data_IF_351199359298
#
_entry.id   IF_351199359298
#
_cell.length_a   1.000
_cell.length_b   1.000
_cell.length_c   1.000
_cell.angle_alpha   90.00
_cell.angle_beta   90.00
_cell.angle_gamma   90.00
#
_symmetry.space_group_name_H-M   'P 1'
#
loop_
_entity.id
_entity.type
_entity.pdbx_description
1 polymer ?
#
# COMPACT_ATOMS: atom_id res chain seq x y z
N UNK A 1 -23.47 -11.73 25.71
CA UNK A 1 -22.83 -12.12 23.86
C UNK A 1 -22.30 -12.92 23.78
N UNK A 2 -23.02 -13.97 23.20
CA UNK A 2 -22.00 -15.01 22.42
C UNK A 2 -20.92 -14.49 21.61
N UNK A 3 -19.78 -14.43 21.98
CA UNK A 3 -18.28 -13.85 21.04
C UNK A 3 -18.32 -14.99 19.56
N UNK A 4 -18.24 -14.58 18.86
CA UNK A 4 -17.57 -15.34 17.85
C UNK A 4 -16.25 -15.94 17.65
N UNK A 5 -16.06 -17.32 17.60
CA UNK A 5 -15.09 -17.85 18.00
C UNK A 5 -13.48 -17.68 16.93
N UNK A 6 -12.95 -17.08 16.71
CA UNK A 6 -11.15 -16.95 15.86
C UNK A 6 -11.33 -18.34 15.05
N UNK A 7 -11.60 -19.17 14.96
CA UNK A 7 -11.96 -20.26 14.02
C UNK A 7 -12.93 -19.84 12.87
N UNK A 8 -14.23 -19.21 13.83
CA UNK A 8 -14.84 -18.63 12.49
C UNK A 8 -14.95 -17.41 12.12
N UNK A 9 -13.82 -16.65 12.33
CA UNK A 9 -13.15 -15.58 11.93
C UNK A 9 -11.99 -15.84 10.62
N UNK A 10 -11.35 -16.86 11.32
CA UNK A 10 -10.35 -17.73 10.06
C UNK A 10 -11.35 -17.99 8.66
N UNK A 11 -12.26 -19.27 9.16
CA UNK A 11 -12.99 -19.61 8.15
C UNK A 11 -13.63 -18.42 6.71
N UNK A 12 -14.27 -17.34 7.90
CA UNK A 12 -15.05 -16.07 6.82
C UNK A 12 -14.05 -15.66 5.97
N UNK A 13 -12.58 -15.08 6.58
CA UNK A 13 -11.56 -14.32 5.70
C UNK A 13 -10.99 -15.57 4.85
N UNK A 14 -11.30 -16.55 4.61
CA UNK A 14 -10.15 -17.31 3.89
C UNK A 14 -11.77 -17.41 2.78
N UNK A 15 -12.47 -17.69 2.95
CA UNK A 15 -13.41 -17.42 1.58
C UNK A 15 -13.48 -16.19 1.03
N UNK A 16 -13.64 -15.28 1.79
CA UNK A 16 -13.09 -13.59 0.82
C UNK A 16 -11.51 -13.94 0.16
N UNK A 17 -10.79 -13.86 0.85
CA UNK A 17 -9.41 -13.94 0.33
C UNK A 17 -9.02 -14.64 -1.27
N UNK A 18 -9.90 -16.14 -1.21
CA UNK A 18 -9.98 -17.01 -2.06
C UNK A 18 -11.51 -16.99 -2.90
N UNK A 19 -12.00 -16.18 -2.63
CA UNK A 19 -13.63 -15.86 -3.46
C UNK A 19 -13.94 -17.27 -4.10
N UNK A 20 -13.88 -18.50 -2.63
CA UNK A 20 -14.35 -19.70 -3.28
C UNK A 20 -14.94 -20.22 -1.62
N UNK A 21 -15.74 -21.30 -1.27
CA UNK A 21 -16.14 -21.95 -0.10
C UNK A 21 -15.16 -23.46 -0.64
N UNK A 22 -14.83 -24.00 -1.26
CA UNK A 22 -14.30 -25.26 -2.01
C UNK A 22 -12.41 -24.68 -1.78
N UNK A 23 -12.23 -23.75 -2.33
CA UNK A 23 -10.52 -23.25 -1.93
C UNK A 23 -10.35 -22.54 -0.44
N UNK A 24 -11.47 -22.08 0.56
CA UNK A 24 -10.93 -22.15 1.52
C UNK A 24 -11.34 -23.02 2.89
N UNK A 25 -11.95 -24.15 2.23
CA UNK A 25 -12.25 -25.53 2.76
C UNK A 25 -10.51 -26.15 2.89
N UNK A 26 -10.32 -26.26 1.92
CA UNK A 26 -8.50 -27.22 1.73
C UNK A 26 -7.53 -26.23 2.80
N UNK A 27 -7.75 -24.78 2.65
CA UNK A 27 -6.94 -23.97 3.40
C UNK A 27 -7.08 -24.05 4.72
N UNK A 28 -8.29 -24.36 5.26
CA UNK A 28 -8.68 -24.28 6.87
C UNK A 28 -8.55 -25.67 7.32
N UNK A 29 -8.28 -26.94 6.23
CA UNK A 29 -8.25 -28.49 6.48
C UNK A 29 -9.55 -29.34 6.92
N UNK A 30 -10.77 -28.35 6.19
CA UNK A 30 -12.04 -28.79 6.60
C UNK A 30 -13.00 -29.01 5.38
N UNK A 31 -14.07 -29.63 5.48
CA UNK A 31 -14.83 -30.22 4.67
C UNK A 31 -15.74 -29.06 3.78
N UNK A 32 -16.00 -28.47 2.85
CA UNK A 32 -16.45 -27.75 2.09
C UNK A 32 -17.97 -27.34 2.78
N UNK A 33 -19.19 -28.57 3.27
CA UNK A 33 -19.83 -28.59 4.04
C UNK A 33 -19.67 -27.96 5.48
N UNK A 34 -18.54 -28.60 6.27
CA UNK A 34 -18.69 -27.77 7.64
C UNK A 34 -17.83 -26.14 7.38
N UNK A 35 -17.47 -25.54 6.72
CA UNK A 35 -16.41 -24.54 6.24
C UNK A 35 -18.45 -23.57 5.83
N UNK A 36 -19.33 -24.26 5.31
CA UNK A 36 -20.41 -23.61 4.96
C UNK A 36 -21.54 -23.46 6.53
N UNK A 37 -21.37 -24.71 7.38
CA UNK A 37 -21.60 -24.22 8.62
C UNK A 37 -21.65 -23.54 9.94
N UNK A 38 -19.82 -23.33 9.34
CA UNK A 38 -19.36 -22.16 9.97
C UNK A 38 -19.51 -20.61 9.84
N UNK A 39 -20.02 -20.55 8.48
CA UNK A 39 -20.30 -19.02 7.84
C UNK A 39 -21.80 -19.11 8.54
N UNK A 40 -22.43 -20.08 8.36
CA UNK A 40 -23.72 -19.76 8.76
C UNK A 40 -23.87 -19.68 10.55
N UNK A 41 -23.18 -20.12 11.11
CA UNK A 41 -23.55 -20.02 12.78
C UNK A 41 -22.15 -18.87 13.05
N UNK A 42 -21.96 -17.84 12.62
CA UNK A 42 -21.31 -16.68 12.60
C UNK A 42 -22.63 -15.66 11.95
N UNK A 43 -23.27 -15.88 10.76
CA UNK A 43 -24.38 -15.18 10.81
C UNK A 43 -24.97 -14.90 11.16
N UNK A 44 -25.70 -16.25 11.93
CA UNK A 44 -26.50 -16.37 13.06
C UNK A 44 -26.03 -15.57 14.68
N UNK A 45 -24.93 -16.01 14.93
CA UNK A 45 -24.36 -14.86 16.22
C UNK A 45 -24.27 -13.35 15.75
N UNK A 46 -24.28 -12.89 14.50
CA UNK A 46 -23.98 -11.77 14.38
C UNK A 46 -25.41 -10.67 13.88
N UNK A 47 -26.50 -12.19 13.51
CA UNK A 47 -27.84 -11.16 13.51
C UNK A 47 -28.06 -11.11 11.84
N UNK A 48 -26.90 -10.95 10.97
CA UNK A 48 -27.00 -10.54 9.75
C UNK A 48 -26.17 -11.15 8.85
N UNK A 49 -26.29 -11.34 7.59
CA UNK A 49 -25.61 -12.02 6.28
C UNK A 49 -24.48 -11.22 6.26
N UNK A 50 -23.75 -12.14 5.68
CA UNK A 50 -22.24 -11.22 5.41
C UNK A 50 -21.66 -11.54 3.78
N UNK A 51 -22.53 -12.95 3.57
CA UNK A 51 -22.70 -13.60 1.73
C UNK A 51 -24.19 -13.14 1.53
N UNK A 52 -24.06 -12.75 -0.16
CA UNK A 52 -25.00 -12.75 -0.92
C UNK A 52 -25.42 -13.81 -1.37
N UNK A 53 -26.55 -14.29 -1.29
CA UNK A 53 -27.56 -15.21 -2.33
C UNK A 53 -27.32 -15.29 -3.53
N UNK A 54 -26.27 -15.23 -3.95
CA UNK A 54 -25.98 -15.70 -5.60
C UNK A 54 -26.06 -17.26 -5.99
N UNK A 55 -27.03 -17.23 -7.07
CA UNK A 55 -27.24 -18.26 -7.23
C UNK A 55 -25.67 -19.03 -8.28
N UNK A 56 -24.65 -18.65 -8.28
CA UNK A 56 -23.49 -18.50 -8.90
C UNK A 56 -22.13 -19.32 -8.09
N UNK A 57 -21.27 -19.30 -9.05
CA UNK A 57 -19.79 -19.77 -8.63
C UNK A 57 -18.93 -18.75 -7.72
N UNK A 58 -19.54 -17.41 -7.74
CA UNK A 58 -18.85 -15.93 -7.37
C UNK A 58 -19.22 -15.84 -6.04
N UNK A 59 -18.35 -15.74 -4.99
CA UNK A 59 -18.68 -15.48 -3.49
C UNK A 59 -18.50 -13.95 -3.82
N UNK A 60 -19.55 -12.86 -3.17
CA UNK A 60 -20.13 -11.88 -3.26
C UNK A 60 -20.28 -11.68 -1.21
N UNK A 61 -19.49 -10.26 -0.97
CA UNK A 61 -19.64 -10.05 0.38
C UNK A 61 -21.04 -9.05 0.23
N UNK A 62 -21.97 -8.89 1.76
CA UNK A 62 -22.84 -8.08 1.97
C UNK A 62 -21.91 -7.05 2.12
N UNK A 63 -22.79 -5.38 2.43
CA UNK A 63 -22.13 -4.12 2.72
C UNK A 63 -21.56 -4.70 4.14
N UNK A 64 -22.59 -5.11 5.20
CA UNK A 64 -22.27 -5.70 6.30
C UNK A 64 -21.07 -6.44 6.59
N UNK A 65 -21.13 -7.49 5.61
CA UNK A 65 -20.12 -8.18 5.04
C UNK A 65 -18.59 -7.88 4.98
N UNK A 66 -18.36 -6.56 4.09
CA UNK A 66 -17.19 -6.27 3.57
C UNK A 66 -16.74 -4.96 5.17
N UNK A 67 -17.87 -4.50 5.69
CA UNK A 67 -17.43 -3.57 7.25
C UNK A 67 -17.20 -5.02 8.02
N UNK A 68 -17.51 -5.85 7.97
CA UNK A 68 -16.98 -6.75 9.02
C UNK A 68 -15.75 -7.80 8.85
N UNK A 69 -15.65 -7.84 7.01
CA UNK A 69 -13.91 -8.34 6.65
C UNK A 69 -13.25 -7.76 7.41
N UNK A 70 -13.24 -6.07 7.41
CA UNK A 70 -12.30 -5.47 7.75
C UNK A 70 -11.69 -5.54 9.04
N UNK A 71 -12.91 -5.92 10.17
CA UNK A 71 -12.68 -5.97 11.66
C UNK A 71 -12.05 -7.52 12.14
N UNK A 72 -12.31 -8.76 11.22
CA UNK A 72 -12.60 -10.15 11.34
C UNK A 72 -11.30 -9.86 11.65
N UNK A 73 -10.57 -9.23 10.33
CA UNK A 73 -8.86 -9.48 10.20
C UNK A 73 -8.10 -8.91 11.31
N UNK A 74 -8.55 -7.77 11.54
CA UNK A 74 -7.53 -7.27 13.00
C UNK A 74 -8.08 -7.57 13.80
N UNK A 75 -9.01 -8.14 14.40
CA UNK A 75 -9.09 -9.52 15.47
C UNK A 75 -8.25 -10.77 15.37
N UNK A 76 -8.43 -11.24 14.36
CA UNK A 76 -7.35 -11.96 13.75
C UNK A 76 -6.03 -11.93 13.81
N UNK A 77 -5.60 -10.57 13.60
CA UNK A 77 -4.28 -10.42 14.32
C UNK A 77 -3.31 -10.30 15.54
N UNK A 78 -4.83 -9.62 16.03
CA UNK A 78 -4.63 -9.29 17.73
C UNK A 78 -4.73 -10.50 18.58
N UNK A 79 -5.30 -11.33 17.83
CA UNK A 79 -5.56 -12.80 18.79
C UNK A 79 -4.09 -13.84 18.47
N UNK A 80 -3.72 -13.65 16.93
CA UNK A 80 -1.97 -14.10 16.83
C UNK A 80 -1.23 -13.82 17.19
N UNK A 81 -1.29 -12.22 17.60
CA UNK A 81 -0.20 -11.66 18.26
C UNK A 81 -0.19 -11.57 20.02
N UNK A 82 -1.02 -11.71 20.53
CA UNK A 82 -0.97 -12.56 21.92
C UNK A 82 -1.30 -13.61 21.92
N UNK A 83 -1.35 -14.97 20.84
CA UNK A 83 -0.33 -15.94 21.01
C UNK A 83 0.67 -16.36 20.99
N UNK A 84 1.49 -15.10 20.31
CA UNK A 84 2.83 -15.01 20.00
C UNK A 84 3.71 -14.93 20.98
N UNK A 85 3.05 -13.88 21.59
CA UNK A 85 3.86 -13.08 23.23
C UNK A 85 3.24 -14.23 24.54
N UNK A 86 2.34 -14.79 24.34
CA UNK A 86 2.55 -15.84 25.48
C UNK A 86 3.13 -17.07 25.37
N UNK A 87 3.04 -17.42 24.14
CA UNK A 87 4.03 -19.16 23.56
C UNK A 87 5.45 -18.44 23.52
N UNK A 88 6.17 -17.14 24.14
CA UNK A 88 7.26 -17.34 24.13
C UNK A 88 8.16 -17.06 23.21
N UNK A 89 7.45 -17.11 21.93
CA UNK A 89 8.58 -16.44 20.42
C UNK A 89 8.40 -15.49 19.99
N UNK A 90 9.47 -14.81 20.89
CA UNK A 90 9.98 -13.54 20.63
C UNK A 90 10.25 -13.62 18.96
N UNK A 91 9.67 -12.92 18.18
CA UNK A 91 10.44 -12.64 16.42
C UNK A 91 11.55 -11.86 17.15
N UNK A 92 12.83 -12.92 16.38
CA UNK A 92 13.80 -11.74 16.37
C UNK A 92 14.54 -11.85 14.97
N UNK A 93 15.13 -10.96 14.15
CA UNK A 93 16.03 -11.01 13.59
C UNK A 93 15.69 -9.81 12.84
N UNK A 94 16.55 -9.48 11.73
CA UNK A 94 16.56 -8.53 10.97
C UNK A 94 15.69 -8.44 9.58
N UNK A 95 15.33 -7.40 9.60
CA UNK A 95 14.13 -7.43 7.90
C UNK A 95 14.49 -6.18 7.29
N UNK A 96 15.15 -6.30 5.89
CA UNK A 96 15.05 -5.05 5.05
C UNK A 96 13.78 -4.48 4.19
N UNK A 97 13.47 -3.70 3.99
CA UNK A 97 13.12 -3.16 3.53
C UNK A 97 13.58 -2.10 2.61
N UNK A 98 12.85 -1.79 1.20
CA UNK A 98 13.13 -1.12 0.11
C UNK A 98 11.84 -0.08 -0.08
N UNK A 99 12.04 1.15 0.08
CA UNK A 99 11.17 2.08 -0.97
C UNK A 99 11.36 3.30 -1.06
N UNK A 100 10.64 3.76 -2.24
CA UNK A 100 11.26 5.32 -2.58
C UNK A 100 11.06 5.94 -1.38
N UNK A 101 12.06 7.23 -1.48
CA UNK A 101 12.07 8.24 -0.47
C UNK A 101 11.21 9.54 -0.84
N UNK A 102 9.81 9.07 -1.48
CA UNK A 102 8.67 10.05 -1.48
C UNK A 102 7.33 9.51 -0.68
N UNK A 103 7.92 7.94 -0.60
CA UNK A 103 7.12 6.92 0.07
C UNK A 103 7.34 6.76 1.51
N UNK A 104 8.26 7.10 2.00
CA UNK A 104 8.97 6.44 3.29
C UNK A 104 8.72 7.77 4.29
N UNK A 105 8.22 9.07 3.86
CA UNK A 105 8.08 10.32 4.98
C UNK A 105 6.37 9.89 5.36
N UNK A 106 5.34 9.57 4.34
CA UNK A 106 3.89 9.15 4.61
C UNK A 106 3.71 8.00 4.99
N UNK A 107 4.36 6.78 4.89
CA UNK A 107 3.56 5.67 5.13
C UNK A 107 4.48 4.87 6.62
N UNK A 108 6.12 4.68 6.50
CA UNK A 108 6.63 4.48 7.39
C UNK A 108 6.40 4.69 9.03
N UNK A 109 5.84 5.92 9.29
CA UNK A 109 5.97 6.31 10.73
C UNK A 109 4.89 5.44 11.43
N UNK A 110 3.70 5.35 10.53
CA UNK A 110 2.74 4.53 10.93
C UNK A 110 2.98 2.73 11.49
N UNK A 111 3.20 2.71 9.89
CA UNK A 111 4.10 1.26 10.02
C UNK A 111 4.95 0.89 11.24
N UNK A 112 5.95 1.65 11.15
CA UNK A 112 7.13 1.60 12.14
C UNK A 112 7.18 1.50 13.75
N UNK A 113 5.83 2.20 13.72
CA UNK A 113 5.02 2.81 15.29
C UNK A 113 4.56 1.39 15.44
N UNK A 114 3.50 0.87 15.04
CA UNK A 114 2.65 -0.53 15.19
C UNK A 114 3.84 -1.67 15.54
N UNK A 115 4.58 -1.97 14.28
CA UNK A 115 5.67 -2.99 14.57
C UNK A 115 6.63 -3.15 15.36
N UNK A 116 7.26 -2.15 16.39
CA UNK A 116 7.51 -1.76 17.65
C UNK A 116 6.69 -2.50 18.43
N UNK A 117 5.89 -1.94 18.53
CA UNK A 117 4.83 -2.49 19.82
C UNK A 117 4.67 -3.96 19.41
N UNK A 118 4.96 -4.59 18.46
CA UNK A 118 4.30 -5.71 18.08
C UNK A 118 5.60 -6.34 18.52
N UNK A 119 6.57 -6.32 17.79
CA UNK A 119 7.85 -7.07 17.87
C UNK A 119 9.26 -6.04 17.95
N UNK A 120 9.39 -5.98 19.37
CA UNK A 120 10.40 -5.01 19.56
C UNK A 120 11.68 -5.65 19.46
N UNK A 121 11.78 -6.82 19.14
CA UNK A 121 13.43 -7.42 19.38
C UNK A 121 13.76 -7.34 17.51
N UNK A 122 13.01 -7.30 16.62
CA UNK A 122 13.33 -7.23 15.45
C UNK A 122 13.50 -5.99 14.56
N UNK A 123 14.94 -6.21 14.15
CA UNK A 123 15.67 -4.66 13.47
C UNK A 123 15.15 -4.97 12.01
N UNK A 124 14.63 -3.30 11.49
CA UNK A 124 14.32 -3.21 10.60
C UNK A 124 15.80 -2.28 9.85
N UNK A 125 15.69 -3.00 8.74
CA UNK A 125 16.39 -2.20 7.93
C UNK A 125 16.52 -0.95 6.53
N UNK A 126 16.11 -0.17 6.57
CA UNK A 126 15.19 0.95 5.44
C UNK A 126 16.71 1.29 4.25
N UNK A 127 15.91 1.00 3.20
CA UNK A 127 16.92 0.96 2.11
C UNK A 127 15.68 2.51 1.05
N UNK A 128 16.46 3.40 0.78
CA UNK A 128 15.65 4.23 0.11
C UNK A 128 16.38 4.31 -1.06
N UNK A 129 15.81 4.07 -2.05
CA UNK A 129 16.25 4.11 -3.33
C UNK A 129 15.12 4.08 -4.49
N UNK A 130 15.38 4.31 -5.73
CA UNK A 130 14.15 4.27 -7.12
C UNK A 130 13.84 2.80 -7.12
N UNK A 131 12.68 2.64 -7.33
CA UNK A 131 12.02 1.64 -8.06
C UNK A 131 12.46 0.70 -8.28
N UNK A 132 12.76 1.03 -9.80
CA UNK A 132 13.76 -0.14 -10.44
C UNK A 132 14.96 -0.57 -9.76
N UNK A 133 15.79 -0.25 -8.56
CA UNK A 133 16.69 -0.71 -8.37
C UNK A 133 16.55 -1.51 -7.36
N UNK A 134 15.11 -1.33 -6.65
CA UNK A 134 14.01 -1.74 -5.37
C UNK A 134 13.77 -3.20 -6.26
N UNK A 135 13.32 -3.10 -7.15
CA UNK A 135 12.55 -4.56 -8.09
C UNK A 135 14.21 -5.61 -8.55
N UNK A 136 15.30 -5.04 -9.24
CA UNK A 136 16.47 -5.42 -8.88
C UNK A 136 16.88 -6.99 -7.47
N UNK A 137 16.82 -5.71 -6.76
CA UNK A 137 17.10 -6.03 -5.32
C UNK A 137 16.24 -6.75 -4.79
N UNK A 138 15.43 -7.12 -4.97
CA UNK A 138 13.97 -7.93 -4.78
C UNK A 138 14.03 -9.16 -5.05
N UNK A 139 14.16 -9.13 -6.88
CA UNK A 139 14.76 -10.45 -7.57
C UNK A 139 16.15 -11.06 -7.37
N UNK A 140 16.88 -10.39 -6.54
CA UNK A 140 18.45 -10.68 -6.11
C UNK A 140 18.26 -10.93 -4.80
N UNK A 141 17.66 -11.18 -4.14
CA UNK A 141 17.18 -11.54 -2.87
C UNK A 141 17.84 -10.90 -1.73
N UNK A 142 18.62 -9.83 -2.19
CA UNK A 142 19.33 -8.32 -1.31
C UNK A 142 18.35 -7.84 -0.26
N UNK A 143 17.03 -7.58 -0.98
CA UNK A 143 15.97 -6.76 0.69
C UNK A 143 14.51 -7.77 0.23
N UNK A 144 14.66 -7.66 1.60
CA UNK A 144 13.03 -8.65 1.93
C UNK A 144 11.95 -8.57 1.50
N UNK A 145 11.57 -6.88 1.37
CA UNK A 145 10.09 -6.51 0.89
C UNK A 145 10.58 -4.88 0.26
N UNK A 146 10.22 -5.15 -0.90
CA UNK A 146 10.32 -3.38 -2.01
C UNK A 146 8.65 -3.40 -1.83
N UNK A 147 8.55 -2.09 -1.26
CA UNK A 147 7.42 -0.85 -2.02
C UNK A 147 7.74 0.02 -2.63
N UNK A 148 7.06 -0.51 -4.25
CA UNK A 148 7.59 0.29 -5.42
C UNK A 148 6.65 1.08 -6.19
N UNK A 149 6.62 1.72 -7.26
CA UNK A 149 5.32 2.47 -7.90
C UNK A 149 5.05 1.40 -9.02
N UNK A 150 4.10 1.65 -9.41
CA UNK A 150 3.66 0.57 -10.30
C UNK A 150 3.99 1.50 -11.60
N UNK A 151 4.82 0.63 -12.79
CA UNK A 151 5.30 1.33 -14.04
C UNK A 151 6.48 2.01 -14.08
N UNK A 152 7.46 1.45 -13.03
CA UNK A 152 8.71 1.39 -13.03
C UNK A 152 9.47 0.02 -12.90
N UNK A 153 8.83 -0.95 -13.82
CA UNK A 153 9.08 -2.05 -14.02
C UNK A 153 8.33 -3.11 -13.96
N UNK A 154 8.70 -4.88 -14.06
CA UNK A 154 8.10 -5.50 -13.75
C UNK A 154 8.16 -6.24 -12.51
N UNK A 155 6.56 -6.08 -11.93
CA UNK A 155 6.04 -6.01 -11.10
C UNK A 155 5.06 -7.49 -10.58
N UNK A 156 5.71 -8.84 -10.18
CA UNK A 156 5.14 -9.83 -9.62
C UNK A 156 4.14 -9.48 -8.46
N UNK A 157 4.35 -8.41 -7.50
CA UNK A 157 3.72 -8.21 -6.39
C UNK A 157 2.10 -7.73 -6.18
N UNK A 158 1.79 -7.49 -5.19
CA UNK A 158 0.11 -7.24 -4.93
C UNK A 158 0.08 -5.73 -4.75
N UNK A 159 -0.85 -4.94 -5.51
CA UNK A 159 -0.88 -3.76 -5.69
C UNK A 159 -1.36 -3.18 -3.85
N UNK A 160 -0.31 -2.36 -3.19
CA UNK A 160 -0.92 -2.68 -2.19
C UNK A 160 -1.67 -1.57 -1.76
N UNK A 161 -1.78 -0.38 -2.37
CA UNK A 161 -2.31 1.13 -2.85
C UNK A 161 -2.30 1.36 -3.81
N UNK A 162 -3.79 2.14 -4.37
CA UNK A 162 -4.19 3.24 -5.24
C UNK A 162 -4.09 4.16 -4.93
N UNK A 163 -2.91 5.76 -5.05
CA UNK A 163 -2.34 6.54 -4.81
C UNK A 163 -2.80 8.13 -5.87
N UNK A 164 -3.69 8.53 -5.77
CA UNK A 164 -3.33 9.80 -7.12
C UNK A 164 -2.27 10.67 -6.59
N UNK A 165 -1.80 10.48 -8.19
CA UNK A 165 -1.19 11.72 -8.09
C UNK A 165 -1.49 13.56 -8.44
N UNK A 166 -0.51 13.98 -8.06
CA UNK A 166 -0.85 15.76 -7.84
C UNK A 166 -0.11 16.55 -8.54
N UNK A 167 -0.79 17.71 -9.10
CA UNK A 167 0.45 18.88 -9.30
C UNK A 167 0.48 19.52 -8.10
N UNK A 168 1.69 19.49 -7.69
CA UNK A 168 1.83 20.61 -6.45
C UNK A 168 2.95 21.64 -6.55
N UNK A 169 2.34 23.06 -6.05
CA UNK A 169 3.60 23.89 -6.09
C UNK A 169 3.21 24.84 -4.74
N UNK A 170 4.22 25.69 -4.36
CA UNK A 170 4.27 26.36 -3.32
C UNK A 170 2.96 27.33 -3.49
N UNK A 171 2.33 27.45 -2.35
CA UNK A 171 1.23 28.62 -1.77
C UNK A 171 1.93 29.96 -2.41
N UNK A 172 3.47 30.16 -2.03
CA UNK A 172 3.56 31.47 -2.03
C UNK A 172 4.11 32.34 -2.93
N UNK A 173 4.35 31.47 -4.15
CA UNK A 173 4.89 31.70 -5.24
C UNK A 173 4.00 31.28 -6.64
N UNK A 174 3.56 32.12 -7.73
CA UNK A 174 2.48 31.96 -9.02
C UNK A 174 3.79 30.95 -9.81
N UNK A 175 5.07 30.70 -9.63
CA UNK A 175 5.53 29.67 -10.48
C UNK A 175 4.64 29.11 -11.98
N UNK A 176 3.57 28.22 -10.96
CA UNK A 176 2.83 27.53 -11.99
C UNK A 176 2.13 28.25 -13.61
N UNK A 177 2.31 29.50 -13.26
CA UNK A 177 2.04 30.66 -14.11
C UNK A 177 2.65 30.28 -15.60
N UNK A 178 3.93 30.22 -15.28
CA UNK A 178 5.45 30.22 -16.09
C UNK A 178 4.89 29.51 -17.42
N UNK A 179 4.79 29.57 -18.50
CA UNK A 179 5.38 28.95 -19.78
C UNK A 179 7.03 29.37 -20.76
N UNK A 180 7.37 28.09 -20.84
CA UNK A 180 7.13 26.71 -20.37
C UNK A 180 7.21 26.25 -18.63
N UNK A 181 6.30 25.71 -18.41
CA UNK A 181 6.34 25.27 -16.73
C UNK A 181 7.44 25.12 -16.43
N UNK A 182 7.90 25.47 -15.09
CA UNK A 182 9.20 24.89 -14.67
C UNK A 182 8.83 23.60 -14.34
N UNK A 183 9.38 22.34 -14.00
CA UNK A 183 9.40 21.12 -13.41
C UNK A 183 10.39 21.03 -12.59
N UNK A 184 10.06 20.52 -11.40
CA UNK A 184 11.07 19.79 -10.32
C UNK A 184 10.45 18.03 -10.68
N UNK A 185 11.69 17.28 -11.38
CA UNK A 185 11.08 16.07 -10.88
C UNK A 185 12.08 15.01 -10.87
N UNK A 186 11.96 13.77 -10.62
CA UNK A 186 13.14 12.60 -9.93
C UNK A 186 13.66 12.52 -11.33
N UNK A 187 14.02 11.13 -11.38
CA UNK A 187 15.10 10.70 -12.59
C UNK A 187 14.62 10.73 -13.48
N UNK A 188 15.43 10.54 -14.53
CA UNK A 188 15.39 9.98 -16.02
C UNK A 188 14.41 8.63 -16.29
N UNK A 189 13.10 8.95 -17.08
CA UNK A 189 12.51 7.67 -17.23
C UNK A 189 11.54 7.07 -16.27
N UNK A 190 11.56 8.04 -14.67
CA UNK A 190 11.03 8.04 -14.06
C UNK A 190 9.17 7.98 -14.99
N UNK A 191 8.02 7.43 -13.90
CA UNK A 191 7.04 7.21 -14.28
C UNK A 191 6.26 8.75 -13.78
N UNK A 192 6.77 9.60 -12.91
CA UNK A 192 6.50 10.61 -12.19
C UNK A 192 6.16 11.76 -13.59
N UNK A 193 7.99 11.58 -13.91
CA UNK A 193 8.42 12.73 -15.28
C UNK A 193 7.45 12.22 -16.23
N UNK A 194 7.54 11.28 -16.80
CA UNK A 194 6.44 10.57 -17.60
C UNK A 194 5.20 11.48 -18.06
N UNK A 195 4.47 11.04 -16.76
CA UNK A 195 3.21 11.77 -16.67
C UNK A 195 2.74 12.92 -16.78
N UNK A 196 4.02 13.23 -16.07
CA UNK A 196 3.86 15.23 -15.92
C UNK A 196 4.40 16.04 -17.42
N UNK A 197 5.12 14.99 -17.94
CA UNK A 197 5.25 15.84 -19.36
C UNK A 197 4.41 15.93 -20.33
N UNK A 198 3.63 14.50 -21.06
CA UNK A 198 2.63 13.62 -21.41
C UNK A 198 1.37 14.83 -21.35
N UNK A 199 1.16 14.54 -20.17
CA UNK A 199 -0.10 15.35 -19.79
C UNK A 199 -0.20 16.82 -19.89
N UNK A 200 0.73 17.52 -19.51
CA UNK A 200 0.78 18.79 -20.04
C UNK A 200 1.25 19.60 -21.18
N UNK A 201 1.94 18.28 -21.91
CA UNK A 201 2.07 18.21 -23.68
C UNK A 201 0.23 17.86 -24.48
N UNK A 202 -0.04 17.31 -24.00
CA UNK A 202 -1.43 16.97 -24.02
C UNK A 202 -2.57 17.62 -23.95
N UNK A 203 -2.13 18.63 -22.68
CA UNK A 203 -2.83 19.85 -22.13
C UNK A 203 -2.94 20.96 -22.95
N UNK A 204 -1.48 21.28 -23.77
CA UNK A 204 -1.18 22.36 -25.03
C UNK A 204 -0.29 23.13 -23.94
N UNK A 205 -0.06 22.65 -22.67
CA UNK A 205 1.00 23.61 -22.20
C UNK A 205 2.79 22.66 -22.33
N UNK A 206 3.63 23.81 -22.27
CA UNK A 206 5.04 23.08 -22.90
C UNK A 206 5.36 23.15 -21.16
N UNK A 207 6.38 22.34 -21.28
CA UNK A 207 7.32 22.16 -19.78
C UNK A 207 9.03 22.33 -19.97
N UNK A 208 9.76 22.39 -19.18
CA UNK A 208 10.97 22.70 -19.02
C UNK A 208 11.30 21.91 -17.55
N UNK A 209 12.39 21.23 -17.64
CA UNK A 209 13.27 20.57 -16.39
C UNK A 209 13.29 21.83 -16.22
N UNK A 210 13.07 21.91 -14.60
CA UNK A 210 14.26 22.84 -13.98
C UNK A 210 15.11 22.65 -13.09
N UNK A 211 14.75 21.04 -12.23
CA UNK A 211 15.22 20.92 -10.88
C UNK A 211 15.25 19.08 -11.33
N UNK A 212 16.58 18.52 -11.27
CA UNK A 212 15.92 17.16 -11.13
C UNK A 212 16.80 16.76 -10.05
N UNK A 213 16.42 15.84 -8.88
CA UNK A 213 16.73 15.16 -7.94
C UNK A 213 16.24 13.68 -7.97
N UNK A 214 17.39 13.11 -6.95
CA UNK A 214 16.82 11.63 -6.76
C UNK A 214 16.10 11.02 -5.56
N UNK A 215 16.14 12.87 -4.43
CA UNK A 215 15.68 12.95 -3.53
C UNK A 215 14.82 13.64 -3.36
N UNK A 216 13.03 13.35 -2.49
CA UNK A 216 12.08 13.98 -2.40
C UNK A 216 12.26 15.47 -1.94
N UNK A 217 13.41 15.33 -0.58
CA UNK A 217 13.57 16.39 0.10
C UNK A 217 14.44 17.44 -1.46
N UNK A 218 14.80 17.06 -2.22
CA UNK A 218 15.49 18.20 -3.39
C UNK A 218 14.20 18.39 -4.00
N UNK A 219 13.19 17.57 -4.50
CA UNK A 219 12.27 18.23 -4.84
C UNK A 219 11.43 19.28 -4.05
N UNK A 220 11.18 18.83 -2.75
CA UNK A 220 10.53 19.79 -2.20
C UNK A 220 11.50 21.10 -1.75
N UNK A 221 12.55 20.94 -2.15
CA UNK A 221 13.26 22.53 -1.54
C UNK A 221 13.20 23.08 -3.36
N UNK A 222 13.38 22.63 -4.22
CA UNK A 222 12.82 23.15 -5.63
C UNK A 222 10.96 24.07 -5.23
N UNK A 223 10.43 22.97 -5.04
CA UNK A 223 9.00 24.00 -4.78
C UNK A 223 8.64 24.47 -3.83
N UNK A 224 9.50 24.59 -2.59
CA UNK A 224 8.99 25.24 -1.69
C UNK A 224 10.23 27.02 -2.03
N UNK A 225 11.17 26.75 -2.24
CA UNK A 225 11.81 28.54 -2.73
C UNK A 225 10.92 28.62 -3.69
N UNK A 226 9.77 27.99 -4.24
CA UNK A 226 9.14 28.41 -6.02
C UNK A 226 10.09 28.46 -7.38
N UNK A 227 10.43 27.88 -7.06
CA UNK A 227 11.75 27.61 -8.71
C UNK A 227 10.75 26.34 -9.21
N UNK A 228 9.99 25.44 -9.16
CA UNK A 228 9.06 24.96 -9.53
C UNK A 228 8.04 23.84 -9.09
N UNK A 229 7.46 23.76 -9.95
CA UNK A 229 6.13 22.69 -9.70
C UNK A 229 6.60 21.27 -10.28
N UNK A 230 6.01 20.34 -8.52
CA UNK A 230 6.27 19.23 -8.78
C UNK A 230 5.03 18.00 -9.50
N UNK A 231 5.05 16.80 -9.90
CA UNK A 231 4.28 15.86 -9.53
C UNK A 231 4.84 15.51 -8.61
N UNK A 232 3.79 14.63 -7.45
CA UNK A 232 3.33 13.73 -6.35
C UNK A 232 2.46 13.24 -6.33
N UNK A 233 3.04 11.82 -5.25
CA UNK A 233 1.65 11.26 -4.19
C UNK A 233 0.52 12.10 -3.72
N UNK A 234 -0.33 12.26 -3.76
CA UNK A 234 -1.12 13.23 -2.57
C UNK A 234 -0.86 13.15 -1.53
N UNK A 235 -0.63 12.09 -0.87
CA UNK A 235 0.20 11.56 0.73
C UNK A 235 1.23 12.50 1.00
N UNK A 236 2.36 12.88 -0.07
CA UNK A 236 3.28 13.53 0.54
C UNK A 236 2.99 14.87 0.45
N UNK A 237 2.29 15.70 -0.13
CA UNK A 237 1.91 17.45 -0.01
C UNK A 237 2.39 17.48 1.52
N UNK A 238 2.59 18.72 1.47
CA UNK A 238 3.60 19.34 2.54
C UNK A 238 2.49 20.77 2.97
N UNK A 239 2.83 21.26 4.22
CA UNK A 239 1.75 22.33 4.50
C UNK A 239 2.53 23.53 3.86
N UNK A 240 1.80 24.64 3.46
CA UNK A 240 2.46 25.44 2.82
C UNK A 240 2.41 25.25 1.40
N UNK A 241 1.68 24.05 0.66
CA UNK A 241 1.64 23.54 -0.69
C UNK A 241 0.43 24.09 -1.03
N UNK A 242 0.27 24.07 -2.36
CA UNK A 242 -1.19 24.24 -3.18
C UNK A 242 -1.23 22.75 -4.29
N UNK A 243 -2.54 22.28 -4.35
CA UNK A 243 -2.54 21.39 -5.74
C UNK A 243 -3.03 22.30 -6.74
N UNK A 244 -2.33 21.84 -8.38
CA UNK A 244 -2.72 22.82 -9.08
C UNK A 244 -3.67 21.63 -9.53
N UNK A 245 -4.83 22.46 -10.64
CA UNK A 245 -5.89 21.59 -10.92
C UNK A 245 -6.63 22.55 -12.40
N UNK A 246 -7.58 21.91 -12.73
CA UNK A 246 -8.24 22.88 -14.18
C UNK A 246 -8.22 24.49 -14.23
N UNK A 247 -8.17 25.16 -12.79
CA UNK A 247 -8.63 26.03 -12.32
C UNK A 247 -7.34 27.04 -12.62
N UNK A 248 -5.59 26.42 -12.69
CA UNK A 248 -4.94 27.02 -12.73
C UNK A 248 -4.10 26.49 -14.00
N UNK A 249 -5.00 25.57 -15.12
CA UNK A 249 -4.54 25.56 -16.18
C UNK A 249 -3.61 24.10 -16.71
N UNK A 250 -4.08 23.25 -15.44
CA UNK A 250 -3.44 21.81 -15.00
C UNK A 250 -3.86 20.57 -15.43
N UNK A 251 -3.56 19.77 -16.04
CA UNK A 251 -5.05 18.37 -16.24
C UNK A 251 -4.84 17.48 -15.04
N UNK A 252 -5.51 16.64 -14.79
CA UNK A 252 -5.53 15.55 -14.22
C UNK A 252 -4.43 14.71 -14.58
N UNK A 253 -4.48 14.02 -13.49
CA UNK A 253 -3.07 12.90 -13.29
C UNK A 253 -3.43 11.46 -12.84
N UNK A 254 -3.12 10.82 -13.29
CA UNK A 254 -3.47 9.39 -13.19
C UNK A 254 -3.09 9.06 -12.07
N UNK A 255 -3.98 8.02 -11.06
CA UNK A 255 -3.65 7.13 -10.22
C UNK A 255 -2.47 6.35 -10.22
N UNK A 256 -1.50 5.78 -9.54
CA UNK A 256 -0.39 5.03 -9.61
C UNK A 256 -0.17 3.56 -8.49
N UNK A 257 -0.21 2.54 -8.58
CA UNK A 257 -0.28 1.86 -7.48
C UNK A 257 0.52 1.74 -7.02
N UNK A 258 0.67 1.65 -5.76
CA UNK A 258 2.20 1.20 -5.02
C UNK A 258 1.98 -0.60 -4.68
N UNK A 259 3.16 -0.70 -4.84
CA UNK A 259 3.24 -2.48 -5.27
C UNK A 259 4.10 -3.12 -4.17
N UNK A 260 3.51 -3.94 -3.72
CA UNK A 260 4.23 -4.86 -2.51
C UNK A 260 5.11 -5.77 -3.04
N UNK A 261 6.35 -6.20 -3.10
CA UNK A 261 6.83 -7.47 -3.83
C UNK A 261 7.53 -7.96 -2.85
N UNK A 262 8.02 -9.04 -3.04
CA UNK A 262 8.81 -9.74 -1.80
C UNK A 262 9.75 -10.60 -2.66
N UNK A 263 10.94 -10.70 -1.61
CA UNK A 263 12.05 -11.30 -2.08
C UNK A 263 11.62 -12.53 -2.92
N UNK A 264 12.60 -13.13 -3.81
CA UNK A 264 12.73 -14.61 -4.07
C UNK A 264 13.36 -15.63 -3.57
N UNK A 265 14.11 -14.86 -2.23
CA UNK A 265 14.14 -16.17 -1.54
C UNK A 265 13.45 -16.47 -0.32
N UNK A 266 13.20 -17.88 -0.09
CA UNK A 266 12.59 -17.92 1.22
C UNK A 266 12.92 -17.02 2.86
N UNK A 267 12.09 -17.05 3.29
CA UNK A 267 12.04 -15.48 3.90
C UNK A 267 11.66 -16.01 5.46
N UNK A 268 12.42 -15.39 6.78
CA UNK A 268 12.01 -15.57 7.94
C UNK A 268 10.45 -15.09 8.30
N UNK A 269 9.84 -15.92 9.22
CA UNK A 269 8.22 -15.68 9.29
C UNK A 269 8.16 -14.12 9.46
N UNK A 270 8.94 -13.56 10.11
CA UNK A 270 9.05 -11.63 10.46
C UNK A 270 8.29 -11.10 9.34
N UNK A 271 8.98 -11.26 8.49
CA UNK A 271 8.74 -10.94 7.21
C UNK A 271 7.13 -10.92 6.47
N UNK A 272 6.68 -11.87 6.69
CA UNK A 272 5.13 -12.20 6.78
C UNK A 272 4.41 -11.31 7.73
N UNK A 273 4.72 -11.12 8.94
CA UNK A 273 4.06 -10.02 10.02
C UNK A 273 4.38 -9.40 9.03
N UNK A 274 5.61 -8.33 9.05
CA UNK A 274 5.32 -7.04 8.58
C UNK A 274 5.04 -6.81 7.07
N UNK A 275 4.82 -7.73 6.23
CA UNK A 275 3.90 -7.48 5.11
C UNK A 275 2.46 -7.24 5.50
N UNK A 276 1.72 -8.22 6.09
CA UNK A 276 0.34 -7.95 6.88
C UNK A 276 0.09 -7.00 7.34
N UNK A 277 1.20 -6.25 8.09
CA UNK A 277 0.92 -5.18 9.06
C UNK A 277 1.13 -3.89 8.26
N UNK A 278 1.91 -4.13 7.07
CA UNK A 278 1.96 -2.85 5.38
C UNK A 278 0.96 -2.94 5.09
N UNK A 279 0.28 -4.33 4.67
CA UNK A 279 -1.13 -4.23 3.88
C UNK A 279 -1.99 -3.61 4.86
N UNK A 280 -2.45 -4.11 6.08
CA UNK A 280 -3.40 -3.49 6.70
C UNK A 280 -3.03 -1.70 6.76
N UNK A 281 -2.16 -1.68 7.27
CA UNK A 281 -1.76 0.05 7.37
C UNK A 281 -1.85 1.21 6.10
N UNK A 282 -1.86 0.42 5.19
CA UNK A 282 -2.00 1.03 3.69
C UNK A 282 -3.36 0.95 3.20
N UNK A 283 -4.58 0.26 4.06
CA UNK A 283 -5.82 0.24 3.44
C UNK A 283 -6.50 -0.55 3.44
N UNK A 284 -5.55 -1.77 2.56
CA UNK A 284 -5.95 -3.05 2.10
C UNK A 284 -6.05 -3.70 2.86
N UNK A 285 -7.47 -4.88 3.12
CA UNK A 285 -7.44 -5.34 3.83
C UNK A 285 -6.20 -6.59 3.07
N UNK A 286 -4.82 -6.81 3.78
CA UNK A 286 -4.18 -8.16 3.67
C UNK A 286 -4.45 -9.19 3.14
#
# INVERSE_FOLDING_TARGET
MNSPDPDLLHTFTEIVEHGSFTRAATRVHRTQSAVSMQVRRLEELLGCRLFERTGGRTVRLTSQGEVFYDHARRILGAYREALTVVNGRTLEGDVTVGLPDDLAGSFLPLVLTRFRETYPWVRINLICEPSKRLIAQAAEGLIDIALVTEGEGPTSGIVARREPLIWASSARYDIHAHDPVPLAIFHTGDVFRRSAVEQLEAYGRRARIAVTSPSFAGIAAAVEAGIAVAVIFRSSIRPGWRILGPAEKFPPLPDLGIVLQRSAREQPAVVDRLIALILDSLGIPG
#
